data_IF_299201056852
#
_entry.id   IF_299201056852
#
_cell.length_a   1.000
_cell.length_b   1.000
_cell.length_c   1.000
_cell.angle_alpha   90.00
_cell.angle_beta   90.00
_cell.angle_gamma   90.00
#
_symmetry.space_group_name_H-M   'P 1'
#
loop_
_entity.id
_entity.type
_entity.pdbx_description
1 polymer ?
#
# COMPACT_ATOMS: atom_id res chain seq x y z
N UNK A 1 -8.84 -6.48 1.80
CA UNK A 1 -8.53 -8.11 2.05
C UNK A 1 -7.39 -8.84 0.67
N UNK A 2 -6.45 -8.93 1.54
CA UNK A 2 -5.28 -9.49 0.87
C UNK A 2 -5.23 -11.43 0.46
N UNK A 3 -6.59 -11.69 0.13
CA UNK A 3 -7.05 -12.96 0.06
C UNK A 3 -6.94 -13.73 -1.47
N UNK A 4 -6.03 -14.45 -2.00
CA UNK A 4 -5.87 -15.22 -3.22
C UNK A 4 -6.94 -15.66 -3.53
N UNK A 5 -7.81 -16.34 -2.69
CA UNK A 5 -9.03 -17.17 -2.42
C UNK A 5 -10.10 -16.16 -3.23
N UNK A 6 -11.15 -16.95 -3.59
CA UNK A 6 -12.09 -16.21 -4.47
C UNK A 6 -13.09 -15.62 -3.50
N UNK A 7 -12.64 -14.11 -3.26
CA UNK A 7 -13.31 -12.94 -2.51
C UNK A 7 -14.38 -12.22 -3.74
N UNK A 8 -14.61 -13.10 -4.77
CA UNK A 8 -15.17 -12.11 -6.21
C UNK A 8 -14.19 -10.85 -6.55
N UNK A 9 -12.95 -10.66 -6.17
CA UNK A 9 -12.40 -9.38 -5.94
C UNK A 9 -11.41 -10.05 -7.42
N UNK A 10 -11.37 -9.18 -8.84
CA UNK A 10 -10.49 -9.60 -9.96
C UNK A 10 -9.15 -9.00 -9.03
N UNK A 11 -8.54 -8.21 -8.23
CA UNK A 11 -7.18 -8.16 -7.98
C UNK A 11 -6.71 -7.85 -7.29
N UNK A 12 -5.83 -8.54 -6.73
CA UNK A 12 -4.89 -8.19 -5.29
C UNK A 12 -3.86 -6.87 -5.40
N UNK A 13 -4.08 -6.26 -4.43
CA UNK A 13 -3.24 -4.86 -4.41
C UNK A 13 -2.32 -4.59 -3.18
N UNK A 14 -1.49 -5.16 -3.46
CA UNK A 14 0.07 -4.35 -2.21
C UNK A 14 0.29 -3.17 -2.26
N UNK A 15 0.23 -2.69 -0.99
CA UNK A 15 0.98 -1.39 -0.91
C UNK A 15 1.48 -0.94 -0.24
N UNK A 16 2.11 0.49 -0.13
CA UNK A 16 2.88 1.11 0.99
C UNK A 16 3.19 3.02 0.57
N UNK A 17 2.92 3.34 1.85
CA UNK A 17 3.35 4.84 1.72
C UNK A 17 4.81 4.98 2.38
N UNK A 18 5.74 5.41 2.25
CA UNK A 18 6.95 5.71 2.19
C UNK A 18 7.51 6.81 2.52
N UNK A 19 8.40 7.35 3.59
CA UNK A 19 9.13 8.53 3.44
C UNK A 19 10.58 8.73 4.85
N UNK A 20 10.95 9.72 4.64
CA UNK A 20 11.94 9.84 5.83
C UNK A 20 11.13 9.56 7.20
N UNK A 21 11.90 9.35 8.54
CA UNK A 21 11.21 8.70 9.51
C UNK A 21 10.60 10.14 10.27
N UNK A 22 11.78 10.83 10.69
CA UNK A 22 11.62 12.21 10.96
C UNK A 22 10.56 13.26 10.40
N UNK A 23 9.94 12.69 9.35
CA UNK A 23 9.26 13.48 8.82
C UNK A 23 7.53 12.81 9.27
N UNK A 24 7.60 11.48 9.22
CA UNK A 24 6.52 10.53 9.80
C UNK A 24 5.53 10.90 10.73
N UNK A 25 6.25 11.04 11.76
CA UNK A 25 5.48 11.98 13.19
C UNK A 25 4.68 13.28 12.61
N UNK A 26 5.20 14.04 11.86
CA UNK A 26 4.79 15.27 11.51
C UNK A 26 3.63 14.44 10.76
N UNK A 27 3.70 13.97 9.98
CA UNK A 27 2.42 13.96 8.79
C UNK A 27 1.43 12.61 9.56
N UNK A 28 1.74 11.87 11.11
CA UNK A 28 0.61 11.51 11.55
C UNK A 28 -0.21 12.79 12.29
N UNK A 29 0.81 13.34 12.66
CA UNK A 29 -0.33 14.47 13.53
C UNK A 29 -0.62 15.60 12.51
N UNK A 30 -0.09 15.77 11.51
CA UNK A 30 -1.32 16.53 10.20
C UNK A 30 -2.36 15.48 10.03
N UNK A 31 -2.31 14.81 10.04
CA UNK A 31 -3.48 13.65 9.05
C UNK A 31 -4.59 13.70 10.48
N UNK A 32 -3.76 13.87 12.15
CA UNK A 32 -4.99 13.78 12.66
C UNK A 32 -5.74 15.13 13.06
N UNK A 33 -5.02 16.16 12.52
CA UNK A 33 -5.17 17.69 12.55
C UNK A 33 -6.33 17.86 11.49
N UNK A 34 -5.68 16.68 10.14
CA UNK A 34 -7.74 16.94 8.99
C UNK A 34 -8.56 16.04 10.14
N UNK A 35 -8.58 15.01 10.56
CA UNK A 35 -9.82 14.78 11.25
C UNK A 35 -10.51 15.45 12.43
N UNK A 36 -9.51 15.98 12.97
CA UNK A 36 -10.27 17.50 14.02
C UNK A 36 -10.82 18.62 13.43
N UNK A 37 -10.57 19.41 12.03
CA UNK A 37 -11.01 19.70 10.98
C UNK A 37 -12.47 19.58 10.31
N UNK A 38 -12.44 17.98 10.48
CA UNK A 38 -13.61 17.26 9.94
C UNK A 38 -14.52 16.82 10.75
N UNK A 39 -14.16 17.01 11.89
CA UNK A 39 -14.80 16.30 13.30
C UNK A 39 -14.97 14.75 13.44
N UNK A 40 -14.25 14.22 12.77
CA UNK A 40 -14.09 12.64 12.82
C UNK A 40 -13.13 12.61 14.26
N UNK A 41 -13.74 11.91 15.19
CA UNK A 41 -13.15 11.05 16.30
C UNK A 41 -11.52 10.65 16.23
N UNK A 42 -10.86 10.84 16.95
CA UNK A 42 -9.67 10.90 16.79
C UNK A 42 -9.28 8.72 16.28
N UNK A 43 -10.46 8.08 17.31
CA UNK A 43 -10.35 6.60 16.69
C UNK A 43 -10.98 6.12 15.79
N UNK A 44 -11.01 7.27 14.98
CA UNK A 44 -11.73 6.42 13.30
C UNK A 44 -10.91 6.41 12.79
N UNK A 45 -10.61 5.02 12.04
CA UNK A 45 -9.31 4.66 11.27
C UNK A 45 -9.40 5.59 9.98
N UNK A 46 -8.80 6.16 8.93
CA UNK A 46 -8.70 6.41 7.75
C UNK A 46 -9.08 5.09 6.98
N UNK A 47 -9.99 4.43 5.95
CA UNK A 47 -10.49 3.09 5.42
C UNK A 47 -11.10 3.08 4.68
N UNK A 48 -10.84 2.84 3.40
CA UNK A 48 -11.51 3.07 2.18
C UNK A 48 -12.44 2.29 2.54
N UNK A 49 -13.13 1.25 2.57
CA UNK A 49 -14.51 0.64 3.19
C UNK A 49 -15.49 1.75 4.10
N UNK A 50 -14.88 2.70 4.69
CA UNK A 50 -15.34 3.69 5.40
C UNK A 50 -15.60 5.08 4.74
N UNK A 51 -15.14 5.33 3.28
CA UNK A 51 -15.51 6.42 2.28
C UNK A 51 -16.73 6.31 2.15
N UNK A 52 -17.40 7.24 2.48
CA UNK A 52 -19.17 7.38 2.28
C UNK A 52 -19.46 8.84 2.13
N UNK A 53 -20.59 9.75 1.74
CA UNK A 53 -21.01 10.84 0.85
C UNK A 53 -20.44 12.01 2.12
N UNK A 54 -21.02 11.70 3.19
CA UNK A 54 -21.12 12.65 4.63
C UNK A 54 -19.44 12.74 4.83
N UNK A 55 -18.58 11.78 4.23
CA UNK A 55 -17.28 12.10 5.40
C UNK A 55 -16.55 11.93 3.80
N UNK A 56 -16.94 12.43 2.40
CA UNK A 56 -15.98 12.80 1.50
C UNK A 56 -14.87 13.63 1.53
N UNK A 57 -15.35 14.59 2.12
CA UNK A 57 -14.80 16.07 2.15
C UNK A 57 -13.16 15.54 3.08
N UNK A 58 -13.75 14.62 4.14
CA UNK A 58 -12.34 14.32 5.07
C UNK A 58 -11.41 13.51 4.16
N UNK A 59 -11.70 12.36 3.36
CA UNK A 59 -10.75 11.51 2.45
C UNK A 59 -10.34 12.33 1.60
N UNK A 60 -11.02 13.52 0.91
CA UNK A 60 -10.63 14.54 -0.24
C UNK A 60 -9.22 14.70 0.88
N UNK A 61 -9.44 15.94 1.21
CA UNK A 61 -8.56 16.44 2.13
C UNK A 61 -7.34 15.51 2.57
N UNK A 62 -7.48 14.34 2.82
CA UNK A 62 -6.49 13.64 3.45
C UNK A 62 -5.30 13.20 2.13
N UNK A 63 -6.48 12.97 1.30
CA UNK A 63 -5.35 12.60 -0.81
C UNK A 63 -5.21 14.00 -0.75
N UNK A 64 -5.02 15.22 -0.66
CA UNK A 64 -4.53 16.65 -0.94
C UNK A 64 -3.27 16.66 -0.07
N UNK A 65 -3.42 16.47 1.02
CA UNK A 65 -2.61 16.46 1.92
C UNK A 65 -0.81 15.24 1.38
N UNK A 66 -1.77 14.22 1.17
CA UNK A 66 -0.66 13.51 0.63
C UNK A 66 0.12 13.82 -0.67
N UNK A 67 -0.68 14.41 -1.75
CA UNK A 67 0.07 14.88 -2.83
C UNK A 67 1.13 16.26 -2.60
N UNK A 68 0.52 16.85 -1.16
CA UNK A 68 0.75 18.39 -1.01
C UNK A 68 2.55 18.03 -0.41
N UNK A 69 2.29 16.84 0.32
CA UNK A 69 3.60 16.86 0.87
C UNK A 69 4.49 15.56 0.01
N UNK A 70 5.90 16.75 0.19
CA UNK A 70 6.79 15.68 -0.93
C UNK A 70 7.50 14.73 -0.57
N UNK A 71 7.60 14.94 0.85
CA UNK A 71 8.43 13.50 1.93
C UNK A 71 7.13 12.40 2.05
N UNK A 72 6.04 12.37 1.27
CA UNK A 72 5.34 10.94 1.59
C UNK A 72 5.20 10.66 -0.09
N UNK A 73 5.66 8.93 0.00
CA UNK A 73 5.70 8.80 -1.81
C UNK A 73 4.81 7.19 -1.16
N UNK A 74 4.26 7.17 -2.50
CA UNK A 74 3.19 5.98 -2.71
C UNK A 74 3.71 4.73 -3.82
N UNK A 75 3.89 3.06 -3.18
CA UNK A 75 4.03 2.50 -4.19
C UNK A 75 3.35 1.38 -4.16
N UNK A 76 2.72 0.80 -5.00
CA UNK A 76 1.98 -0.66 -5.38
C UNK A 76 1.69 -1.25 -6.35
N UNK A 77 1.84 -2.73 -6.10
CA UNK A 77 1.59 -3.68 -7.14
C UNK A 77 0.10 -4.18 -7.31
N UNK A 78 -0.31 -3.90 -8.51
CA UNK A 78 -1.75 -4.56 -8.65
C UNK A 78 -1.47 -5.75 -9.51
N UNK A 79 -2.44 -7.08 -8.99
CA UNK A 79 -2.27 -8.67 -9.53
C UNK A 79 -3.14 -8.71 -9.61
N UNK A 80 -3.65 -9.06 -10.92
CA UNK A 80 -4.85 -9.59 -11.62
C UNK A 80 -5.27 -11.19 -10.90
N UNK A 81 -6.05 -11.59 -10.57
CA UNK A 81 -6.29 -12.75 -10.04
C UNK A 81 -6.57 -13.27 -10.66
N UNK A 82 -7.09 -13.42 -12.21
CA UNK A 82 -7.66 -14.02 -12.93
C UNK A 82 -6.46 -15.01 -13.98
N UNK A 83 -5.10 -14.16 -13.88
CA UNK A 83 -4.14 -14.66 -14.36
C UNK A 83 -3.15 -15.18 -13.67
N UNK A 84 -3.22 -16.08 -12.25
CA UNK A 84 -2.72 -16.53 -11.57
C UNK A 84 -2.62 -17.77 -11.98
N UNK A 85 -2.02 -18.62 -12.03
CA UNK A 85 -2.09 -20.31 -12.48
C UNK A 85 -1.41 -20.47 -11.61
N UNK A 86 -1.70 -21.03 -10.08
CA UNK A 86 -1.07 -21.23 -9.09
C UNK A 86 -1.02 -23.18 -9.19
N UNK A 87 -1.23 -23.59 -10.05
CA UNK A 87 -0.75 -24.88 -10.73
C UNK A 87 0.37 -25.22 -11.14
N UNK A 88 0.85 -24.43 -11.97
CA UNK A 88 2.01 -24.50 -12.85
C UNK A 88 2.88 -24.31 -11.62
N UNK A 89 3.18 -23.75 -10.82
CA UNK A 89 4.60 -23.19 -10.11
C UNK A 89 4.90 -23.49 -8.46
N UNK A 90 3.93 -24.91 -8.09
CA UNK A 90 4.46 -25.42 -6.65
C UNK A 90 4.84 -24.54 -5.92
N UNK A 91 4.03 -23.32 -6.08
CA UNK A 91 4.19 -22.09 -4.70
C UNK A 91 3.05 -22.16 -3.78
N UNK A 92 3.53 -22.34 -2.54
CA UNK A 92 2.20 -21.87 -1.37
C UNK A 92 1.91 -20.08 -1.50
N UNK A 93 0.81 -20.19 -1.35
CA UNK A 93 0.04 -18.66 -1.04
C UNK A 93 1.17 -17.95 -0.16
N UNK A 94 1.78 -18.45 0.63
CA UNK A 94 3.12 -17.41 1.87
C UNK A 94 4.11 -17.36 0.47
N UNK A 95 4.65 -18.22 -0.22
CA UNK A 95 5.98 -18.03 -0.68
C UNK A 95 5.17 -17.12 -2.17
N UNK A 96 4.25 -17.32 -2.59
CA UNK A 96 3.98 -15.89 -3.50
C UNK A 96 3.71 -14.52 -2.91
N UNK A 97 3.00 -14.63 -1.90
CA UNK A 97 3.13 -13.59 -0.62
C UNK A 97 4.74 -12.61 -0.42
N UNK A 98 5.37 -13.78 -0.07
CA UNK A 98 6.85 -13.09 0.04
C UNK A 98 7.43 -12.47 -0.81
N UNK A 99 6.93 -13.31 -2.57
CA UNK A 99 7.53 -12.97 -3.62
C UNK A 99 7.57 -11.21 -3.93
N UNK A 100 5.85 -11.15 -3.76
CA UNK A 100 4.89 -9.86 -3.76
C UNK A 100 6.10 -8.62 -2.97
N UNK A 101 5.53 -9.36 -1.71
CA UNK A 101 6.38 -8.18 -0.70
C UNK A 101 7.98 -7.96 -1.03
N UNK A 102 8.45 -8.83 -1.58
CA UNK A 102 9.78 -8.43 -1.80
C UNK A 102 10.08 -7.73 -3.17
N UNK A 103 9.06 -7.99 -4.24
CA UNK A 103 8.82 -7.31 -5.20
C UNK A 103 8.30 -5.62 -5.32
N UNK A 104 7.90 -5.45 -4.06
CA UNK A 104 6.82 -3.80 -3.68
C UNK A 104 8.09 -3.23 -2.99
N UNK A 105 9.04 -4.03 -1.98
CA UNK A 105 9.63 -3.16 -1.24
C UNK A 105 11.24 -2.97 -1.88
N UNK A 106 11.91 -3.92 -2.75
CA UNK A 106 13.38 -3.73 -2.83
C UNK A 106 12.86 -2.59 -4.24
N UNK A 107 12.02 -2.05 -4.47
CA UNK A 107 12.08 -1.11 -5.37
C UNK A 107 12.68 0.07 -4.49
N UNK A 108 11.76 0.41 -3.44
CA UNK A 108 12.14 1.48 -2.33
C UNK A 108 13.63 1.51 -1.85
N UNK A 109 13.99 0.41 -1.25
CA UNK A 109 15.43 0.22 -0.55
C UNK A 109 16.49 0.52 -1.39
N UNK A 110 16.90 1.48 -0.78
CA UNK A 110 17.93 2.18 -1.07
C UNK A 110 19.78 1.73 -0.78
N UNK A 111 20.84 0.55 -0.54
CA UNK A 111 21.49 0.37 0.33
C UNK A 111 22.21 1.11 0.89
N UNK A 112 21.99 2.92 0.65
CA UNK A 112 22.64 3.85 1.09
C UNK A 112 21.71 4.50 2.39
N UNK A 113 20.67 3.66 2.50
CA UNK A 113 19.98 4.00 3.51
C UNK A 113 19.23 3.15 4.61
N UNK A 114 18.75 3.14 5.72
CA UNK A 114 18.49 2.55 6.76
C UNK A 114 16.50 2.57 6.80
N UNK A 115 16.47 1.18 6.73
CA UNK A 115 14.87 1.01 7.35
C UNK A 115 14.33 0.64 8.19
N UNK A 116 13.00 0.88 8.20
CA UNK A 116 12.36 0.49 9.55
C UNK A 116 10.84 -0.01 8.69
N UNK A 117 10.22 -1.08 8.82
CA UNK A 117 9.25 -1.48 7.83
C UNK A 117 7.81 -1.42 8.72
N UNK A 118 7.00 -0.98 8.82
CA UNK A 118 5.55 -1.04 9.81
C UNK A 118 4.34 -2.20 8.95
N UNK A 119 4.40 -3.12 9.27
CA UNK A 119 2.97 -3.95 9.17
C UNK A 119 1.50 -4.13 9.52
N UNK A 120 0.77 -3.72 9.17
CA UNK A 120 -0.43 -4.44 9.68
C UNK A 120 -0.62 -5.83 10.16
N UNK A 121 -0.41 -5.85 11.78
CA UNK A 121 -0.58 -7.24 12.31
C UNK A 121 -2.39 -8.06 11.73
N UNK A 122 -2.86 -7.33 11.19
CA UNK A 122 -3.93 -8.03 10.28
C UNK A 122 -3.80 -8.74 9.29
N UNK A 123 -2.89 -7.84 8.50
CA UNK A 123 -2.18 -8.22 7.17
C UNK A 123 -0.80 -9.88 7.26
N UNK A 124 -0.42 -9.65 8.66
CA UNK A 124 0.35 -10.82 8.66
C UNK A 124 0.36 -11.63 9.53
N UNK A 125 -0.34 -12.71 9.45
CA UNK A 125 0.03 -13.83 10.84
C UNK A 125 1.16 -14.24 11.64
N UNK A 126 1.95 -13.13 12.24
CA UNK A 126 2.65 -14.24 13.26
C UNK A 126 4.12 -13.37 13.08
N UNK A 127 4.64 -13.85 14.06
CA UNK A 127 6.42 -13.53 14.35
C UNK A 127 7.02 -14.16 13.07
N UNK A 128 7.01 -15.61 12.58
CA UNK A 128 7.93 -15.79 11.66
C UNK A 128 7.27 -15.66 10.38
N UNK A 129 6.13 -15.08 9.98
CA UNK A 129 6.23 -14.45 8.65
C UNK A 129 7.07 -13.39 8.35
N UNK A 130 7.25 -12.39 9.45
CA UNK A 130 8.15 -11.14 9.65
C UNK A 130 9.72 -11.62 9.27
N UNK A 131 9.69 -12.93 9.95
CA UNK A 131 10.88 -13.08 9.84
C UNK A 131 11.41 -13.67 8.65
N UNK A 132 10.53 -14.89 8.16
CA UNK A 132 10.59 -14.84 6.86
C UNK A 132 10.50 -13.97 5.49
N UNK A 133 9.97 -12.74 5.79
CA UNK A 133 9.57 -11.56 5.04
C UNK A 133 11.09 -10.82 5.18
N UNK A 134 11.75 -10.47 6.38
CA UNK A 134 13.16 -10.02 7.05
C UNK A 134 13.92 -10.81 5.76
N UNK A 135 14.38 -12.23 5.47
CA UNK A 135 15.16 -13.24 5.62
C UNK A 135 15.45 -13.00 3.94
N UNK A 136 13.72 -12.92 2.80
CA UNK A 136 13.97 -12.76 1.76
C UNK A 136 14.19 -11.60 1.33
N UNK A 137 14.15 -10.61 1.94
CA UNK A 137 14.60 -8.70 1.55
C UNK A 137 15.90 -9.00 1.63
N UNK A 138 16.04 -9.86 2.69
CA UNK A 138 18.12 -9.46 3.01
C UNK A 138 18.70 -10.30 1.54
N UNK A 139 18.24 -11.74 1.47
CA UNK A 139 18.67 -12.01 0.25
C UNK A 139 18.89 -11.35 -0.96
N UNK A 140 17.72 -11.18 -1.22
CA UNK A 140 16.84 -9.61 -2.44
C UNK A 140 18.33 -9.04 -2.26
N UNK A 141 18.67 -8.54 -1.53
CA UNK A 141 19.48 -6.85 -1.52
C UNK A 141 20.76 -7.50 -0.94
N UNK A 142 21.23 -8.71 -0.80
CA UNK A 142 22.15 -8.80 -0.47
C UNK A 142 23.08 -8.21 1.01
N UNK A 143 22.09 -8.22 1.87
CA UNK A 143 21.90 -7.30 3.10
C UNK A 143 22.08 -8.48 4.05
N UNK A 144 23.35 -8.67 4.10
CA UNK A 144 23.77 -10.35 4.98
C UNK A 144 23.88 -9.09 6.48
N UNK A 145 24.12 -8.39 6.60
CA UNK A 145 24.83 -7.70 7.55
C UNK A 145 23.50 -6.96 8.18
N UNK A 146 22.43 -6.70 7.88
CA UNK A 146 21.24 -6.38 7.89
C UNK A 146 21.12 -5.01 8.29
N UNK A 147 21.83 -4.48 7.69
CA UNK A 147 22.59 -2.64 7.43
C UNK A 147 21.42 -2.04 6.51
N UNK A 148 20.51 -2.48 6.10
CA UNK A 148 19.56 -1.96 5.23
C UNK A 148 17.99 -2.02 5.77
N UNK A 149 17.53 -3.13 5.93
CA UNK A 149 16.31 -3.58 6.82
C UNK A 149 16.24 -3.68 8.30
N UNK A 150 16.51 -2.86 9.04
CA UNK A 150 16.85 -2.55 10.89
C UNK A 150 15.91 -3.66 11.24
N UNK A 151 14.76 -3.03 10.86
CA UNK A 151 13.22 -3.39 11.94
C UNK A 151 12.56 -3.63 10.62
N UNK A 152 11.31 -5.26 10.82
CA UNK A 152 9.99 -5.02 10.63
C UNK A 152 9.33 -5.49 11.61
N UNK A 153 8.07 -4.51 11.66
CA UNK A 153 6.98 -4.44 12.70
C UNK A 153 5.68 -4.69 12.78
N UNK A 154 5.60 -5.61 13.55
CA UNK A 154 3.66 -5.55 13.37
C UNK A 154 3.02 -4.50 14.16
N UNK A 155 2.53 -3.91 13.58
CA UNK A 155 1.27 -2.54 14.60
C UNK A 155 -0.01 -2.28 14.50
N UNK A 156 -0.65 -1.97 15.14
CA UNK A 156 -2.07 -1.45 14.93
C UNK A 156 -2.45 -0.05 14.22
N UNK A 157 -3.01 -1.05 12.63
CA UNK A 157 -3.03 0.25 12.05
C UNK A 157 -3.88 1.57 12.63
N UNK A 158 -4.54 1.38 13.22
CA UNK A 158 -5.76 2.60 14.81
C UNK A 158 -4.21 3.48 14.97
N UNK A 159 -3.47 2.92 15.42
CA UNK A 159 -2.05 3.75 15.93
C UNK A 159 -1.33 4.98 14.79
N UNK A 160 -1.24 4.16 13.64
CA UNK A 160 -0.79 4.65 12.97
C UNK A 160 -1.31 5.90 11.47
N UNK A 161 -1.39 6.82 11.12
CA UNK A 161 -2.04 7.41 10.42
C UNK A 161 -1.49 7.36 8.75
N UNK A 162 -0.71 7.52 8.84
CA UNK A 162 0.67 7.04 7.60
C UNK A 162 -0.22 5.39 7.07
N UNK A 163 -0.14 4.33 7.71
CA UNK A 163 -0.94 3.32 7.40
C UNK A 163 -2.21 3.22 6.48
N UNK A 164 -2.67 3.97 7.91
CA UNK A 164 -4.41 4.16 7.14
C UNK A 164 -4.35 4.68 5.81
N UNK A 165 -3.49 5.63 5.73
CA UNK A 165 -3.44 6.17 4.14
C UNK A 165 -2.73 5.84 3.47
N UNK A 166 -2.06 4.62 3.37
CA UNK A 166 -1.87 3.31 2.55
C UNK A 166 -3.12 3.01 2.71
N UNK A 167 -3.62 2.16 3.49
CA UNK A 167 -4.80 1.75 3.50
C UNK A 167 -5.71 2.12 2.48
N UNK A 168 -6.13 3.17 2.68
CA UNK A 168 -7.11 4.78 1.83
C UNK A 168 -6.19 4.38 0.20
N UNK A 169 -5.41 4.30 -0.48
CA UNK A 169 -4.14 4.58 -1.38
C UNK A 169 -5.04 2.96 -2.21
N UNK A 170 -4.53 2.12 -1.33
CA UNK A 170 -4.71 0.96 -1.90
C UNK A 170 -6.13 0.52 -2.21
N UNK A 171 -7.01 1.05 -1.30
CA UNK A 171 -8.44 0.73 -1.49
C UNK A 171 -9.08 1.23 -2.96
N UNK A 172 -8.82 2.68 -3.09
CA UNK A 172 -8.84 3.24 -4.78
C UNK A 172 -8.18 2.50 -5.34
N UNK A 173 -6.84 1.90 -5.37
CA UNK A 173 -6.59 0.97 -6.82
C UNK A 173 -7.48 0.00 -6.48
N UNK A 174 -7.46 -0.84 -5.72
CA UNK A 174 -8.58 -1.86 -5.89
C UNK A 174 -9.52 -2.05 -6.01
N UNK A 175 -10.51 -0.68 -5.62
CA UNK A 175 -11.65 -0.31 -6.21
C UNK A 175 -11.68 -0.09 -7.88
N UNK A 176 -11.20 0.64 -8.30
CA UNK A 176 -10.86 0.64 -9.93
C UNK A 176 -10.50 -0.75 -10.81
N UNK A 177 -10.02 -1.68 -10.02
CA UNK A 177 -9.95 -2.59 -10.35
C UNK A 177 -11.29 -3.59 -10.40
N UNK A 178 -12.44 -2.63 -10.21
CA UNK A 178 -13.58 -3.92 -10.08
C UNK A 178 -14.22 -3.77 -11.00
N UNK A 179 -15.38 -4.68 -11.62
CA UNK A 179 -16.23 -4.13 -12.48
C UNK A 179 -17.29 -3.59 -11.93
N UNK A 180 -17.99 -3.65 -10.66
CA UNK A 180 -19.03 -2.60 -10.08
C UNK A 180 -18.74 -1.65 -9.29
N UNK A 181 -19.08 -0.84 -10.04
CA UNK A 181 -18.33 1.32 -9.29
C UNK A 181 -19.61 1.68 -9.37
N UNK A 182 -20.29 1.34 -7.89
CA UNK A 182 -21.50 2.12 -7.75
C UNK A 182 -21.17 3.48 -6.79
N UNK A 183 -20.22 3.54 -5.67
CA UNK A 183 -20.21 4.77 -4.85
C UNK A 183 -20.02 5.86 -5.37
N UNK A 184 -20.38 7.31 -5.07
CA UNK A 184 -20.47 8.04 -6.08
C UNK A 184 -18.83 8.64 -4.95
N UNK A 185 -19.08 8.92 -3.75
CA UNK A 185 -18.16 9.21 -3.08
C UNK A 185 -16.77 8.42 -3.00
N UNK A 186 -16.94 6.87 -3.45
CA UNK A 186 -15.60 6.42 -3.94
C UNK A 186 -14.96 7.05 -5.39
N UNK A 187 -16.08 7.35 -5.83
CA UNK A 187 -15.49 7.84 -7.51
C UNK A 187 -14.96 9.11 -6.81
N UNK A 188 -15.33 10.04 -6.38
CA UNK A 188 -14.64 11.26 -6.42
C UNK A 188 -13.47 11.20 -5.39
N UNK A 189 -12.76 10.49 -4.26
CA UNK A 189 -11.79 10.49 -3.84
C UNK A 189 -10.56 9.51 -4.76
N UNK A 190 -11.14 8.74 -5.99
CA UNK A 190 -10.46 8.26 -7.47
C UNK A 190 -9.99 9.09 -8.20
N UNK A 191 -11.06 10.26 -8.52
CA UNK A 191 -11.27 11.31 -9.67
C UNK A 191 -10.24 12.37 -8.71
N UNK A 192 -10.09 12.91 -7.65
CA UNK A 192 -8.98 13.39 -7.09
C UNK A 192 -7.67 12.67 -6.97
N UNK A 193 -7.72 11.61 -6.83
CA UNK A 193 -6.26 10.91 -7.07
C UNK A 193 -5.46 10.91 -8.54
N UNK A 194 -6.40 10.42 -9.54
CA UNK A 194 -5.96 10.68 -10.79
C UNK A 194 -5.48 12.29 -10.77
N UNK A 195 -6.73 13.16 -10.96
CA UNK A 195 -6.22 14.51 -10.96
C UNK A 195 -5.02 14.60 -10.30
N UNK A 196 -4.15 14.84 -9.35
CA UNK A 196 -3.45 14.71 -8.46
C UNK A 196 -1.97 14.42 -9.12
N UNK A 197 -2.63 12.89 -9.46
CA UNK A 197 -1.33 12.50 -9.74
C UNK A 197 -0.49 12.53 -11.23
N UNK A 198 -2.01 12.98 -12.40
CA UNK A 198 -1.61 12.85 -14.13
C UNK A 198 -1.62 11.62 -14.06
N UNK A 199 -2.54 10.30 -13.43
CA UNK A 199 -2.58 9.57 -14.32
C UNK A 199 -3.64 8.70 -14.11
N UNK A 200 -4.25 7.68 -14.84
CA UNK A 200 -5.56 7.13 -15.21
C UNK A 200 -5.44 5.99 -14.21
N UNK A 201 -4.29 5.57 -13.54
CA UNK A 201 -4.53 4.77 -12.59
C UNK A 201 -4.81 3.37 -13.30
N UNK A 202 -4.92 2.86 -14.37
CA UNK A 202 -5.27 1.60 -14.56
C UNK A 202 -4.08 1.26 -15.97
N UNK A 203 -2.24 1.62 -15.44
CA UNK A 203 -1.53 1.02 -16.16
C UNK A 203 -0.42 1.19 -14.97
N UNK A 204 0.53 0.30 -15.39
CA UNK A 204 2.27 1.08 -14.65
C UNK A 204 2.66 2.29 -15.14
N UNK A 205 3.35 3.03 -14.01
CA UNK A 205 3.39 4.16 -14.21
C UNK A 205 5.27 4.26 -14.32
N UNK A 206 5.76 5.15 -15.06
CA UNK A 206 7.63 4.93 -14.81
C UNK A 206 7.79 3.90 -14.18
N UNK A 207 9.04 3.20 -14.24
CA UNK A 207 9.86 2.81 -12.83
C UNK A 207 10.67 3.67 -11.77
N UNK A 208 10.58 4.69 -12.36
CA UNK A 208 11.31 5.90 -11.51
C UNK A 208 9.97 7.13 -11.01
N UNK A 209 8.69 6.46 -11.40
CA UNK A 209 8.17 7.53 -10.37
C UNK A 209 7.83 7.62 -8.75
N UNK A 210 7.93 8.47 -8.17
CA UNK A 210 8.30 8.55 -6.94
C UNK A 210 7.42 8.79 -6.20
N UNK A 211 5.95 9.77 -6.36
CA UNK A 211 4.79 9.86 -6.14
C UNK A 211 3.82 8.68 -5.72
N UNK A 212 3.24 8.11 -6.97
CA UNK A 212 2.24 7.32 -7.39
C UNK A 212 3.32 6.35 -7.89
N UNK A 213 3.77 5.87 -7.46
CA UNK A 213 4.66 4.21 -8.46
C UNK A 213 3.84 3.44 -8.45
N UNK A 214 3.30 2.97 -9.62
CA UNK A 214 2.38 1.52 -9.95
C UNK A 214 2.82 0.88 -10.48
N UNK A 215 3.04 -0.76 -10.77
CA UNK A 215 3.31 -1.65 -11.24
C UNK A 215 2.34 -2.72 -11.11
N UNK A 216 1.77 -2.78 -12.61
CA UNK A 216 0.36 -3.99 -12.91
C UNK A 216 1.64 -5.00 -13.32
N UNK A 217 1.16 -6.19 -12.53
CA UNK A 217 2.21 -7.71 -12.67
C UNK A 217 1.48 -8.39 -13.19
N UNK A 218 2.22 -8.78 -14.17
CA UNK A 218 1.42 -9.61 -15.13
C UNK A 218 1.84 -11.22 -15.06
N UNK A 219 2.62 -12.18 -14.32
CA UNK A 219 2.71 -12.73 -14.17
C UNK A 219 4.48 -13.15 -15.06
N UNK A 220 5.11 -14.12 -14.40
CA UNK A 220 6.22 -14.47 -15.51
C UNK A 220 5.74 -15.35 -16.58
N UNK A 221 5.19 -14.57 -17.45
CA UNK A 221 5.17 -15.59 -18.69
C UNK A 221 6.84 -16.51 -18.91
N UNK A 222 6.67 -17.81 -18.66
CA UNK A 222 7.86 -18.14 -19.04
C UNK A 222 7.91 -18.16 -20.98
N UNK A 223 9.35 -17.25 -21.19
CA UNK A 223 9.33 -17.54 -22.55
C UNK A 223 10.19 -19.01 -22.61
#
# INVERSE_FOLDING_TARGET
SNHLEADGIPAMVLGVVYGPIEKIKAANSRLREIKVKHKIAPSTEIKWTKVSPNKVAFYLDAIDYFYDNDDLHFRAIIINKNTLNHGNFKQTHDDFYYKMYSELLSKILDPRNTYCIYLDIKDTQGSKKVKKLKEVLSNKMYDFDESIVQNIQLVHSHEIEVLQLADLLIGAMQFLNRDDVKSVAKKQVIERIKGRSGYDLLKSTLVREEKTNLFYWKGQNNV
#
